data_IF_554721963199
#
_entry.id   IF_554721963199
#
_cell.length_a   1.000
_cell.length_b   1.000
_cell.length_c   1.000
_cell.angle_alpha   90.00
_cell.angle_beta   90.00
_cell.angle_gamma   90.00
#
_symmetry.space_group_name_H-M   'P 1'
#
loop_
_entity.id
_entity.type
_entity.pdbx_description
1 polymer ?
#
# COMPACT_ATOMS: atom_id res chain seq x y z
N UNK A 1 -20.33 29.04 -9.83
CA UNK A 1 -21.19 29.40 -11.13
C UNK A 1 -22.43 28.85 -11.38
N UNK A 2 -23.34 28.96 -12.38
CA UNK A 2 -23.77 28.10 -13.26
C UNK A 2 -23.64 29.39 -14.71
N UNK A 3 -23.47 28.69 -15.52
CA UNK A 3 -23.54 29.52 -16.87
C UNK A 3 -24.41 28.68 -18.26
N UNK A 4 -25.27 29.58 -18.20
CA UNK A 4 -26.99 29.12 -19.34
C UNK A 4 -26.30 28.96 -20.35
N UNK A 5 -26.19 28.09 -20.95
CA UNK A 5 -25.77 27.51 -23.01
C UNK A 5 -26.98 27.37 -23.29
N UNK A 6 -27.79 28.24 -24.31
CA UNK A 6 -29.00 28.09 -24.90
C UNK A 6 -28.57 27.13 -26.15
N UNK A 7 -28.93 25.84 -26.70
CA UNK A 7 -29.22 25.61 -27.50
C UNK A 7 -30.92 24.55 -27.58
N UNK A 8 -31.74 25.36 -28.31
CA UNK A 8 -33.13 24.98 -28.67
C UNK A 8 -34.04 24.09 -27.76
N UNK A 9 -35.06 24.25 -27.15
CA UNK A 9 -35.86 23.77 -26.17
C UNK A 9 -35.61 22.20 -24.92
N UNK A 10 -34.38 22.24 -25.08
CA UNK A 10 -33.91 21.29 -23.56
C UNK A 10 -32.80 22.51 -22.77
N UNK A 11 -33.16 22.47 -21.40
CA UNK A 11 -32.44 22.62 -20.50
C UNK A 11 -31.87 21.31 -19.45
N UNK A 12 -30.45 20.72 -20.03
CA UNK A 12 -30.03 19.73 -19.30
C UNK A 12 -28.76 20.18 -18.35
N UNK A 13 -29.14 20.06 -17.05
CA UNK A 13 -28.66 20.42 -16.00
C UNK A 13 -26.84 19.62 -16.19
N UNK A 14 -25.83 19.92 -16.82
CA UNK A 14 -24.20 19.45 -17.15
C UNK A 14 -23.24 20.02 -16.21
N UNK A 15 -23.07 19.28 -15.75
CA UNK A 15 -21.49 19.27 -14.58
C UNK A 15 -20.67 19.75 -15.04
N UNK A 16 -19.89 20.88 -14.51
CA UNK A 16 -19.03 21.47 -15.35
C UNK A 16 -17.88 20.06 -15.34
N UNK A 17 -16.72 20.15 -15.74
CA UNK A 17 -15.55 19.88 -15.75
C UNK A 17 -15.04 20.09 -14.23
N UNK A 18 -14.55 19.41 -13.57
CA UNK A 18 -13.89 19.60 -12.31
C UNK A 18 -12.74 20.23 -12.14
N UNK A 19 -12.23 21.55 -11.48
CA UNK A 19 -11.23 22.37 -12.00
C UNK A 19 -10.51 22.31 -10.20
N UNK A 20 -9.34 22.06 -10.20
CA UNK A 20 -8.57 21.50 -9.10
C UNK A 20 -8.27 22.83 -8.65
N UNK A 21 -8.12 24.04 -9.18
CA UNK A 21 -7.91 25.17 -8.16
C UNK A 21 -9.01 26.15 -7.74
N UNK A 22 -10.25 25.64 -8.13
CA UNK A 22 -11.40 26.41 -7.66
C UNK A 22 -11.87 25.31 -6.58
N UNK A 23 -11.52 23.98 -6.29
CA UNK A 23 -12.18 23.06 -5.06
C UNK A 23 -11.04 23.60 -4.02
N UNK A 24 -9.89 23.19 -5.03
CA UNK A 24 -8.76 24.55 -3.33
C UNK A 24 -9.15 25.71 -3.05
N UNK A 25 -9.82 26.16 -3.47
CA UNK A 25 -10.39 27.35 -3.03
C UNK A 25 -11.35 27.75 -1.74
N UNK A 26 -12.51 26.63 -2.36
CA UNK A 26 -13.26 26.25 -1.77
C UNK A 26 -13.17 25.35 -0.77
N UNK A 27 -12.00 24.38 -0.43
CA UNK A 27 -11.83 23.62 1.00
C UNK A 27 -10.82 25.12 1.49
N UNK A 28 -10.17 25.37 1.24
CA UNK A 28 -9.43 26.67 2.31
C UNK A 28 -10.40 27.90 2.41
N UNK A 29 -11.33 27.95 1.97
CA UNK A 29 -12.50 29.01 2.63
C UNK A 29 -13.27 28.43 4.09
N UNK A 30 -13.73 26.69 3.46
CA UNK A 30 -13.96 26.34 4.60
C UNK A 30 -13.19 26.44 5.88
N UNK A 31 -12.00 25.77 5.57
CA UNK A 31 -11.13 25.74 6.58
C UNK A 31 -10.62 26.91 7.40
N UNK A 32 -10.74 28.17 6.55
CA UNK A 32 -10.69 29.32 7.05
C UNK A 32 -12.37 29.81 7.74
N UNK A 33 -13.16 29.37 7.57
CA UNK A 33 -14.63 29.66 7.98
C UNK A 33 -14.53 28.65 9.49
N UNK A 34 -13.96 26.88 9.70
CA UNK A 34 -13.79 26.66 10.18
C UNK A 34 -13.08 27.45 11.68
N UNK A 35 -12.30 28.30 11.36
CA UNK A 35 -11.57 28.60 12.46
C UNK A 35 -10.01 29.28 12.21
N UNK A 36 -9.42 28.19 11.32
CA UNK A 36 -8.54 27.93 11.09
C UNK A 36 -7.90 29.59 10.42
N UNK A 37 -6.31 30.11 10.70
CA UNK A 37 -5.78 31.08 10.02
C UNK A 37 -5.47 30.69 8.44
N UNK A 38 -5.24 31.70 7.76
CA UNK A 38 -5.23 31.16 6.01
C UNK A 38 -4.23 31.08 6.05
N UNK A 39 -2.77 31.22 6.72
CA UNK A 39 -1.82 30.13 6.73
C UNK A 39 -1.38 28.98 6.99
N UNK A 40 -2.25 28.48 8.28
CA UNK A 40 -2.84 27.32 8.25
C UNK A 40 -3.55 26.32 7.37
N UNK A 41 -4.52 27.27 7.22
CA UNK A 41 -4.92 26.55 5.89
C UNK A 41 -4.65 26.13 4.50
N UNK A 42 -3.56 26.93 4.32
CA UNK A 42 -2.36 26.92 2.89
C UNK A 42 -1.67 25.59 3.60
N UNK A 43 -1.06 25.57 4.84
CA UNK A 43 -0.42 24.21 5.11
C UNK A 43 -0.99 23.35 5.15
N UNK A 44 -2.42 22.80 5.49
CA UNK A 44 -3.27 21.97 5.68
C UNK A 44 -3.31 21.28 4.50
N UNK A 45 -3.93 22.17 3.27
CA UNK A 45 -4.03 22.17 1.80
C UNK A 45 -2.82 21.83 1.35
N UNK A 46 -1.27 22.04 1.72
CA UNK A 46 -0.37 21.58 1.16
C UNK A 46 0.31 20.11 1.36
N UNK A 47 -0.54 19.70 2.84
CA UNK A 47 0.14 18.79 3.25
C UNK A 47 -0.60 17.51 2.96
N UNK A 48 -0.21 16.42 2.18
CA UNK A 48 -0.35 15.33 1.73
C UNK A 48 -0.39 15.01 3.16
N UNK A 49 -2.09 13.98 3.39
CA UNK A 49 -1.73 13.24 4.85
C UNK A 49 -0.71 12.27 4.93
N UNK A 50 -0.18 12.45 5.18
CA UNK A 50 1.24 12.11 6.09
C UNK A 50 0.28 10.78 6.19
N UNK A 51 1.57 9.43 6.06
CA UNK A 51 0.86 8.47 6.14
C UNK A 51 1.81 7.71 7.64
N UNK A 52 0.51 7.82 8.50
CA UNK A 52 0.79 7.81 9.88
C UNK A 52 1.42 6.38 10.28
N UNK A 53 2.75 6.13 10.41
CA UNK A 53 3.26 4.67 10.64
C UNK A 53 2.63 4.23 11.42
N UNK A 54 1.82 3.08 10.80
CA UNK A 54 0.87 2.59 11.52
C UNK A 54 1.57 0.77 11.74
N UNK A 55 2.75 0.43 11.15
CA UNK A 55 3.12 -0.60 11.07
C UNK A 55 4.67 -0.79 11.77
N UNK A 56 5.06 -1.12 12.59
CA UNK A 56 6.02 -1.40 13.50
C UNK A 56 6.85 -2.75 13.87
N UNK A 57 8.00 -3.09 13.31
CA UNK A 57 8.35 -4.29 12.81
C UNK A 57 8.86 -4.71 14.76
N UNK A 58 8.79 -5.59 15.37
CA UNK A 58 8.90 -5.73 16.18
C UNK A 58 9.29 -7.48 16.60
N UNK A 59 10.13 -8.37 17.46
CA UNK A 59 10.50 -9.68 18.05
C UNK A 59 9.67 -10.11 18.88
N UNK A 60 8.86 -11.13 19.33
CA UNK A 60 8.58 -12.23 19.64
C UNK A 60 9.64 -12.31 20.61
N UNK A 61 8.82 -13.71 21.87
CA UNK A 61 9.61 -14.04 22.98
C UNK A 61 10.53 -15.12 22.56
N UNK A 62 10.77 -15.77 21.25
CA UNK A 62 11.37 -16.51 20.90
C UNK A 62 12.06 -15.48 19.75
N UNK A 63 12.82 -14.34 19.69
CA UNK A 63 13.06 -13.63 19.00
C UNK A 63 12.86 -13.66 17.30
N UNK A 64 11.39 -13.74 17.24
CA UNK A 64 11.22 -14.02 15.70
C UNK A 64 10.76 -12.58 15.37
N UNK A 65 10.90 -12.08 14.09
CA UNK A 65 10.52 -10.85 13.66
C UNK A 65 9.10 -11.20 13.48
N UNK A 66 7.96 -10.01 13.63
CA UNK A 66 6.61 -9.66 13.18
C UNK A 66 6.51 -8.32 12.90
N UNK A 67 5.80 -7.62 11.73
CA UNK A 67 5.07 -6.58 12.16
C UNK A 67 3.75 -6.70 12.47
N UNK A 68 3.37 -5.55 13.74
CA UNK A 68 2.25 -5.21 14.44
C UNK A 68 1.95 -3.93 13.62
N UNK A 69 0.62 -4.14 12.75
CA UNK A 69 0.12 -3.13 12.22
C UNK A 69 -1.22 -2.46 13.30
N UNK A 70 -1.54 -1.14 13.58
CA UNK A 70 -1.97 -0.58 14.51
C UNK A 70 -3.65 -1.00 14.02
N UNK A 71 -4.16 -1.53 12.98
CA UNK A 71 -5.64 -1.80 12.30
C UNK A 71 -6.23 -2.93 12.80
N UNK A 72 -7.23 -3.11 12.31
CA UNK A 72 -8.04 -4.02 12.46
C UNK A 72 -7.12 -5.27 11.16
N UNK A 73 -7.69 -6.49 11.18
CA UNK A 73 -7.72 -7.64 10.47
C UNK A 73 -8.33 -6.96 9.22
N UNK A 74 -9.23 -6.48 8.57
CA UNK A 74 -9.56 -6.30 7.65
C UNK A 74 -9.46 -5.03 6.78
N UNK A 75 -8.96 -4.38 7.12
CA UNK A 75 -7.94 -3.12 7.08
C UNK A 75 -6.49 -3.51 6.58
N UNK A 76 -5.77 -4.28 7.30
CA UNK A 76 -4.38 -4.80 7.11
C UNK A 76 -4.59 -5.15 6.22
N UNK A 77 -4.85 -6.46 6.26
CA UNK A 77 -5.60 -7.41 5.05
C UNK A 77 -5.49 -6.80 3.23
N UNK A 78 -6.18 -5.97 3.15
CA UNK A 78 -6.53 -4.62 2.34
C UNK A 78 -5.38 -3.79 1.96
N UNK A 79 -4.40 -3.53 2.77
CA UNK A 79 -3.49 -2.70 2.59
C UNK A 79 -2.34 -3.79 2.18
N UNK A 80 -1.93 -4.91 3.23
CA UNK A 80 -1.15 -5.62 2.40
C UNK A 80 -1.16 -5.95 1.10
N UNK A 81 -2.57 -6.38 0.55
CA UNK A 81 -2.74 -6.85 -0.65
C UNK A 81 -2.30 -5.75 -1.92
N UNK A 82 -2.91 -4.45 -1.29
CA UNK A 82 -2.29 -3.31 -2.38
C UNK A 82 -0.61 -3.10 -1.80
N UNK A 83 0.09 -3.28 -1.11
CA UNK A 83 1.44 -2.89 -0.86
C UNK A 83 2.41 -4.04 -1.76
N UNK A 84 1.36 -5.66 -1.42
CA UNK A 84 2.34 -6.52 -2.37
C UNK A 84 2.74 -6.33 -3.64
N UNK A 85 1.33 -5.65 -4.43
CA UNK A 85 1.05 -4.68 -5.89
C UNK A 85 1.91 -4.02 -6.00
N UNK A 86 1.49 -2.90 -5.22
CA UNK A 86 3.21 -1.36 -5.01
C UNK A 86 4.40 -2.07 -5.05
N UNK A 87 4.85 -3.65 -4.22
CA UNK A 87 6.28 -3.88 -4.58
C UNK A 87 6.73 -4.68 -5.41
N UNK A 88 5.53 -5.04 -6.33
CA UNK A 88 5.55 -6.05 -7.49
C UNK A 88 5.95 -7.35 -7.37
N UNK A 89 5.25 -7.55 -6.07
CA UNK A 89 5.66 -9.36 -5.42
C UNK A 89 4.05 -10.14 -6.38
N UNK A 90 4.11 -11.17 -6.93
CA UNK A 90 3.57 -12.22 -7.51
C UNK A 90 2.47 -12.34 -6.44
N UNK A 91 1.30 -12.60 -6.67
CA UNK A 91 0.69 -13.46 -5.63
C UNK A 91 -0.11 -14.68 -6.19
N UNK A 92 0.34 -15.60 -5.61
CA UNK A 92 0.36 -16.91 -6.10
C UNK A 92 -1.29 -17.57 -5.96
N UNK A 93 -1.25 -17.31 -4.80
CA UNK A 93 -2.67 -17.57 -3.74
C UNK A 93 -3.02 -16.33 -2.63
N UNK A 94 -4.29 -16.43 -2.59
CA UNK A 94 -4.89 -15.87 -1.36
C UNK A 94 -6.01 -15.94 -1.15
N UNK A 95 -5.41 -16.65 0.41
CA UNK A 95 -6.63 -17.09 1.44
C UNK A 95 -7.25 -16.49 2.85
N UNK A 96 -8.36 -15.52 2.22
CA UNK A 96 -8.67 -14.63 3.30
C UNK A 96 -8.79 -15.21 4.64
N UNK A 97 -9.86 -16.04 4.46
CA UNK A 97 -10.39 -17.23 5.60
C UNK A 97 -8.94 -17.53 6.87
N UNK A 98 -8.34 -17.72 6.38
CA UNK A 98 -6.82 -18.07 6.89
C UNK A 98 -5.96 -17.12 7.02
N UNK A 99 -6.12 -15.91 6.47
CA UNK A 99 -4.85 -14.70 6.83
C UNK A 99 -3.84 -15.34 5.98
N UNK A 100 -3.89 -15.81 4.54
CA UNK A 100 -2.58 -16.11 4.48
C UNK A 100 -2.75 -15.61 2.71
N UNK A 101 -1.38 -14.77 2.18
CA UNK A 101 -1.21 -14.54 0.70
C UNK A 101 0.09 -15.56 0.76
N UNK A 102 -0.60 -16.57 -0.64
CA UNK A 102 1.51 -16.99 -1.24
C UNK A 102 2.06 -15.89 -1.98
N UNK A 103 3.30 -15.13 -2.12
CA UNK A 103 3.97 -14.55 -2.94
C UNK A 103 5.16 -15.72 -3.60
N UNK A 104 5.56 -15.43 -4.98
CA UNK A 104 7.00 -15.94 -5.26
C UNK A 104 7.76 -14.85 -5.47
N UNK A 105 9.27 -15.04 -4.75
CA UNK A 105 9.96 -14.37 -4.39
C UNK A 105 11.14 -14.53 -5.35
N UNK A 106 11.51 -13.93 -5.80
CA UNK A 106 12.77 -14.29 -6.56
C UNK A 106 14.41 -13.40 -6.25
N UNK A 107 15.07 -13.88 -5.44
CA UNK A 107 16.34 -13.09 -5.47
C UNK A 107 16.91 -12.04 -6.01
N UNK A 108 17.13 -11.14 -5.50
CA UNK A 108 17.94 -10.38 -6.87
C UNK A 108 19.43 -10.05 -6.95
N UNK A 109 20.00 -10.57 -5.55
CA UNK A 109 21.16 -11.13 -5.56
C UNK A 109 21.76 -12.26 -6.66
N UNK A 110 20.83 -12.83 -7.01
CA UNK A 110 21.01 -13.85 -7.85
C UNK A 110 20.48 -13.09 -9.37
N UNK A 111 20.09 -11.92 -9.68
CA UNK A 111 20.17 -10.99 -10.90
C UNK A 111 20.20 -9.29 -11.33
N UNK A 112 21.60 -9.62 -10.79
CA UNK A 112 22.61 -8.36 -10.86
C UNK A 112 22.17 -7.64 -11.94
N UNK A 113 21.47 -7.60 -12.51
CA UNK A 113 21.48 -7.03 -14.35
C UNK A 113 20.47 -6.26 -14.63
N UNK A 114 20.65 -5.03 -14.22
CA UNK A 114 19.44 -3.45 -14.97
C UNK A 114 18.47 -2.87 -14.25
N UNK A 115 18.55 -2.31 -13.94
CA UNK A 115 17.42 -0.98 -13.12
C UNK A 115 16.54 -0.69 -13.94
N UNK A 116 15.76 -1.78 -14.11
CA UNK A 116 14.12 -1.40 -14.15
C UNK A 116 12.85 -2.19 -14.16
N UNK A 117 12.39 -2.60 -13.45
CA UNK A 117 11.18 -3.25 -12.99
C UNK A 117 11.96 -4.84 -12.25
N UNK A 118 11.46 -5.52 -11.42
CA UNK A 118 11.18 -7.14 -11.00
C UNK A 118 11.55 -7.65 -11.93
N UNK A 119 11.09 -7.45 -12.75
CA UNK A 119 10.53 -8.70 -14.24
C UNK A 119 10.97 -8.58 -15.25
N UNK A 120 12.22 -7.60 -16.00
CA UNK A 120 12.58 -7.51 -17.16
C UNK A 120 13.56 -8.53 -18.02
N UNK A 121 13.42 -9.69 -16.94
CA UNK A 121 14.02 -10.99 -17.20
C UNK A 121 13.17 -11.99 -17.85
N UNK A 122 11.43 -11.59 -17.44
CA UNK A 122 10.95 -13.40 -17.89
C UNK A 122 11.08 -13.42 -19.60
N UNK A 123 11.23 -12.78 -20.43
CA UNK A 123 11.22 -13.21 -21.60
C UNK A 123 12.34 -13.79 -22.76
N UNK A 124 13.83 -13.77 -21.75
CA UNK A 124 14.73 -14.56 -21.97
C UNK A 124 15.23 -15.78 -21.95
N UNK A 125 15.42 -16.54 -23.23
CA UNK A 125 15.92 -18.27 -22.54
C UNK A 125 17.35 -18.07 -22.28
N UNK A 126 17.22 -18.33 -21.20
CA UNK A 126 18.68 -19.00 -19.78
C UNK A 126 18.33 -19.56 -19.15
N UNK A 127 18.94 -20.46 -18.85
CA UNK A 127 18.26 -21.06 -17.16
C UNK A 127 18.48 -20.13 -16.06
N UNK A 128 17.17 -19.61 -15.74
CA UNK A 128 16.82 -18.56 -14.34
C UNK A 128 16.79 -19.81 -12.95
N UNK A 129 17.29 -18.75 -12.38
CA UNK A 129 16.79 -19.58 -10.48
C UNK A 129 15.27 -19.00 -10.34
N UNK A 130 15.26 -20.48 -9.67
CA UNK A 130 13.42 -20.74 -10.08
C UNK A 130 12.88 -19.88 -8.75
N UNK A 131 11.64 -19.42 -9.28
CA UNK A 131 10.81 -18.60 -7.92
C UNK A 131 10.75 -19.48 -6.42
N UNK A 132 10.99 -18.92 -5.54
CA UNK A 132 10.60 -19.68 -4.25
C UNK A 132 9.34 -19.12 -3.43
N UNK A 133 8.43 -19.94 -3.25
CA UNK A 133 7.27 -19.27 -2.22
C UNK A 133 7.16 -19.47 -0.98
N UNK A 134 6.82 -17.52 -0.43
CA UNK A 134 6.90 -17.22 0.90
C UNK A 134 5.23 -17.31 1.23
N UNK A 135 5.09 -17.57 2.10
CA UNK A 135 4.01 -17.59 3.05
C UNK A 135 3.55 -16.31 3.99
N UNK A 136 2.93 -14.86 3.67
CA UNK A 136 2.64 -13.68 4.50
C UNK A 136 1.32 -14.60 5.12
N UNK A 137 1.10 -14.56 6.66
CA UNK A 137 0.23 -14.52 7.62
C UNK A 137 -0.36 -13.11 8.12
N UNK A 138 -1.22 -13.10 8.60
CA UNK A 138 -2.00 -12.13 9.19
C UNK A 138 -2.76 -12.62 10.07
N UNK A 139 -2.48 -12.30 11.34
CA UNK A 139 -2.93 -12.66 12.79
C UNK A 139 -3.83 -11.90 13.38
N UNK A 140 -5.21 -11.49 13.45
CA UNK A 140 -5.71 -10.85 14.41
C UNK A 140 -5.20 -10.56 16.15
N UNK A 141 -5.03 -9.35 16.63
CA UNK A 141 -4.36 -9.58 17.88
C UNK A 141 -5.02 -8.11 18.37
N UNK A 142 -6.05 -8.55 18.89
CA UNK A 142 -6.88 -7.31 20.12
C UNK A 142 -7.44 -6.26 19.17
N UNK A 143 -6.87 -5.14 19.09
CA UNK A 143 -6.58 -4.04 18.17
C UNK A 143 -6.21 -3.75 17.17
N UNK A 144 -4.72 -4.85 16.98
CA UNK A 144 -3.70 -4.82 15.82
C UNK A 144 -3.99 -5.84 15.17
N UNK A 145 -2.87 -6.03 14.17
CA UNK A 145 -2.72 -6.86 13.16
C UNK A 145 -1.09 -7.52 13.34
N UNK A 146 -0.98 -9.09 13.15
CA UNK A 146 0.49 -8.98 13.45
C UNK A 146 0.61 -9.89 11.89
N UNK A 147 1.70 -9.64 11.68
CA UNK A 147 2.03 -9.91 10.09
C UNK A 147 3.57 -10.73 10.11
N UNK A 148 3.48 -11.91 9.77
CA UNK A 148 4.69 -12.54 9.82
C UNK A 148 5.22 -13.37 8.00
N UNK A 149 6.00 -13.33 8.19
CA UNK A 149 6.50 -14.01 6.72
C UNK A 149 7.53 -15.07 7.29
N UNK A 150 6.73 -15.95 6.78
CA UNK A 150 7.57 -17.80 6.46
C UNK A 150 8.27 -18.22 4.85
N UNK A 151 9.62 -18.94 5.21
CA UNK A 151 9.49 -19.21 4.06
C UNK A 151 8.85 -21.04 3.45
N UNK A 152 9.27 -21.44 2.11
CA UNK A 152 8.93 -22.58 1.91
C UNK A 152 8.72 -23.87 3.05
N UNK A 153 10.20 -23.87 4.27
CA UNK A 153 10.53 -24.97 4.86
C UNK A 153 9.15 -24.55 6.69
N UNK A 154 8.61 -22.96 5.97
CA UNK A 154 7.78 -22.75 7.17
C UNK A 154 8.36 -22.22 8.47
N UNK A 155 10.04 -21.65 7.94
CA UNK A 155 11.08 -20.91 9.02
C UNK A 155 10.87 -19.37 8.42
N UNK A 156 11.40 -18.78 9.63
CA UNK A 156 11.66 -17.15 9.14
C UNK A 156 13.27 -17.17 8.85
N UNK A 157 13.78 -16.88 7.75
CA UNK A 157 14.53 -17.03 7.59
C UNK A 157 14.94 -15.16 7.04
N UNK A 158 16.27 -15.17 6.26
CA UNK A 158 16.77 -13.76 6.35
C UNK A 158 15.52 -13.26 4.87
N UNK A 159 15.58 -13.64 4.14
CA UNK A 159 14.53 -13.29 3.01
C UNK A 159 13.35 -13.11 3.57
N UNK A 160 13.10 -13.85 4.88
CA UNK A 160 11.71 -13.79 4.91
C UNK A 160 11.47 -11.95 5.99
N UNK A 161 13.23 -11.53 6.85
CA UNK A 161 12.76 -10.65 7.63
C UNK A 161 12.65 -9.47 6.36
N UNK A 162 13.85 -9.46 4.92
CA UNK A 162 13.86 -8.56 4.13
C UNK A 162 12.13 -8.20 3.44
N UNK A 163 11.58 -9.15 3.24
CA UNK A 163 10.00 -9.30 2.91
C UNK A 163 9.38 -8.21 3.97
N UNK A 164 9.54 -8.74 4.95
CA UNK A 164 8.86 -7.88 6.37
C UNK A 164 9.11 -6.59 6.61
N UNK A 165 10.57 -6.01 6.30
CA UNK A 165 10.78 -4.76 6.30
C UNK A 165 10.21 -3.89 4.91
N UNK A 166 10.54 -5.00 4.08
CA UNK A 166 9.83 -3.90 2.47
C UNK A 166 8.14 -3.94 2.72
N UNK A 167 7.57 -4.90 3.51
CA UNK A 167 6.15 -4.33 3.31
C UNK A 167 6.00 -3.39 4.97
N UNK A 168 6.63 -3.23 5.94
CA UNK A 168 7.07 -2.23 6.72
C UNK A 168 6.87 -0.39 6.00
N UNK A 169 7.76 -0.61 5.13
CA UNK A 169 7.94 0.14 4.50
C UNK A 169 6.64 0.80 3.31
N UNK A 170 5.86 0.20 3.03
CA UNK A 170 4.47 0.47 2.77
C UNK A 170 3.58 0.91 3.30
N UNK A 171 3.51 -0.23 4.37
CA UNK A 171 2.19 0.00 5.14
C UNK A 171 2.39 1.48 6.34
N UNK A 172 3.33 2.28 6.19
CA UNK A 172 3.32 3.06 6.98
C UNK A 172 2.10 3.90 6.58
#
# INVERSE_FOLDING_TARGET
GVEQVSQRDSFVWQARPTDPELEAEMLRRLLVFMGLGEAQADTVLAADPEPVARATLQRDTSNQPYLQVQEDFERTWQRTGLALDRLGFPIKDRNRAQGTYLILYLDPEQNIGQGKGFWAGLFGNDEKPAPQQYVISLVEARENTRVLVKSPAGQIDKTAEQILTLLQAQLK
#
